data_IF_793799966496
#
_entry.id   IF_793799966496
#
_cell.length_a   1.000
_cell.length_b   1.000
_cell.length_c   1.000
_cell.angle_alpha   90.00
_cell.angle_beta   90.00
_cell.angle_gamma   90.00
#
_symmetry.space_group_name_H-M   'P 1'
#
loop_
_entity.id
_entity.type
_entity.pdbx_description
1 polymer ?
#
# COMPACT_ATOMS: atom_id res chain seq x y z
N UNK A 1 4.64 1.69 29.25
CA UNK A 1 5.80 1.63 28.36
C UNK A 1 6.49 1.12 26.87
N UNK A 2 5.39 0.29 26.32
CA UNK A 2 5.54 0.20 24.54
C UNK A 2 6.23 1.27 23.93
N UNK A 3 5.32 2.48 24.06
CA UNK A 3 5.21 3.91 23.01
C UNK A 3 6.43 4.80 23.14
N UNK A 4 6.92 4.75 24.83
CA UNK A 4 7.26 5.66 24.78
C UNK A 4 9.35 5.37 24.67
N UNK A 5 9.44 3.81 24.85
CA UNK A 5 11.12 3.34 24.27
C UNK A 5 11.12 2.87 23.00
N UNK A 6 10.07 3.00 22.05
CA UNK A 6 9.61 2.62 20.87
C UNK A 6 10.71 2.96 19.84
N UNK A 7 11.13 4.44 19.85
CA UNK A 7 12.23 5.46 18.90
C UNK A 7 14.09 4.85 20.10
N UNK A 8 13.98 4.50 20.59
CA UNK A 8 15.20 4.13 20.98
C UNK A 8 15.37 2.69 21.35
N UNK A 9 14.40 2.07 21.24
CA UNK A 9 14.72 0.62 20.58
C UNK A 9 14.42 0.35 19.13
N UNK A 10 14.18 1.23 18.45
CA UNK A 10 14.43 1.11 17.08
C UNK A 10 15.53 1.71 16.53
N UNK A 11 16.73 2.60 17.32
CA UNK A 11 17.39 3.44 17.04
C UNK A 11 18.85 2.47 17.26
N UNK A 12 18.43 1.74 18.80
CA UNK A 12 19.23 0.49 18.99
C UNK A 12 19.22 -0.19 17.98
N UNK A 13 17.86 -1.39 17.63
CA UNK A 13 17.86 -2.32 16.55
C UNK A 13 18.98 -2.19 14.77
N UNK A 14 18.50 -0.39 14.43
CA UNK A 14 19.57 -0.09 13.48
C UNK A 14 20.93 0.01 13.55
N UNK A 15 21.62 -0.14 14.45
CA UNK A 15 22.82 0.27 15.00
C UNK A 15 23.33 -1.28 15.18
N UNK A 16 22.26 -2.20 15.04
CA UNK A 16 22.71 -3.93 15.70
C UNK A 16 23.41 -4.83 14.27
N UNK A 17 24.13 -4.66 13.15
CA UNK A 17 23.94 -4.98 12.84
C UNK A 17 25.72 -5.76 12.56
N UNK A 18 26.45 -5.46 13.42
CA UNK A 18 27.56 -5.91 13.54
C UNK A 18 27.82 -6.07 15.00
N UNK A 19 26.74 -6.96 15.94
CA UNK A 19 27.26 -7.53 17.45
C UNK A 19 26.52 -9.13 17.68
N UNK A 20 26.35 -10.24 16.68
CA UNK A 20 25.94 -10.94 16.84
C UNK A 20 24.74 -11.76 17.66
N UNK A 21 24.13 -10.33 18.22
CA UNK A 21 22.73 -10.57 18.57
C UNK A 21 21.69 -10.61 18.27
N UNK A 22 21.79 -10.23 16.81
CA UNK A 22 20.10 -10.46 15.93
C UNK A 22 19.85 -12.20 15.86
N UNK A 23 20.61 -12.98 16.35
CA UNK A 23 20.08 -14.59 16.50
C UNK A 23 19.24 -14.56 17.81
N UNK A 24 19.65 -13.86 18.76
CA UNK A 24 18.48 -13.55 20.40
C UNK A 24 17.44 -13.21 19.93
N UNK A 25 17.80 -11.74 19.30
CA UNK A 25 16.62 -10.91 19.59
C UNK A 25 15.14 -11.13 18.24
N UNK A 26 15.93 -12.39 17.51
CA UNK A 26 15.00 -12.93 16.85
C UNK A 26 14.71 -14.03 17.14
N UNK A 27 15.00 -14.83 17.60
CA UNK A 27 14.74 -16.00 18.60
C UNK A 27 13.76 -15.44 19.33
N UNK A 28 14.19 -14.49 19.93
CA UNK A 28 13.17 -14.08 21.02
C UNK A 28 11.52 -13.74 20.87
N UNK A 29 11.80 -13.09 19.52
CA UNK A 29 10.21 -12.25 18.83
C UNK A 29 9.63 -13.80 18.50
N UNK A 30 10.78 -14.51 17.37
CA UNK A 30 9.90 -15.86 17.35
C UNK A 30 9.04 -16.37 18.35
N UNK A 31 9.98 -16.58 19.18
CA UNK A 31 9.39 -16.78 20.50
C UNK A 31 7.98 -16.57 20.51
N UNK A 32 7.71 -15.19 20.82
CA UNK A 32 7.01 -14.49 21.67
C UNK A 32 5.68 -14.77 20.45
N UNK A 33 6.05 -14.66 18.95
CA UNK A 33 5.06 -15.04 17.35
C UNK A 33 3.78 -16.46 17.91
N UNK A 34 5.37 -17.35 18.38
CA UNK A 34 4.37 -18.45 18.64
C UNK A 34 3.58 -18.81 19.47
N UNK A 35 4.29 -18.32 21.05
CA UNK A 35 3.16 -18.11 21.88
C UNK A 35 1.92 -17.32 21.75
N UNK A 36 1.95 -16.11 21.22
CA UNK A 36 0.85 -15.62 20.97
C UNK A 36 0.23 -16.21 19.70
N UNK A 37 0.40 -16.63 18.82
CA UNK A 37 -0.38 -17.90 17.73
C UNK A 37 -1.15 -18.61 18.47
N UNK A 38 -0.35 -19.63 19.22
CA UNK A 38 -0.60 -21.10 19.81
C UNK A 38 -1.73 -20.24 20.95
N UNK A 39 -1.72 -19.43 21.65
CA UNK A 39 -2.98 -19.38 22.46
C UNK A 39 -4.10 -18.71 21.69
N UNK A 40 -3.93 -17.88 20.72
CA UNK A 40 -5.29 -17.67 19.80
C UNK A 40 -5.90 -18.86 19.20
N UNK A 41 -5.04 -19.73 18.71
CA UNK A 41 -5.50 -20.89 18.30
C UNK A 41 -6.14 -22.12 19.26
N UNK A 42 -5.82 -21.82 20.41
CA UNK A 42 -6.70 -22.47 21.97
C UNK A 42 -8.31 -22.16 21.66
N UNK A 43 -7.98 -20.81 21.70
CA UNK A 43 -9.49 -20.01 21.52
C UNK A 43 -10.24 -19.39 20.19
N UNK A 44 -10.61 -20.83 19.30
CA UNK A 44 -11.31 -20.53 17.91
C UNK A 44 -12.29 -19.36 18.17
N UNK A 45 -12.95 -19.66 19.15
CA UNK A 45 -14.10 -19.05 19.33
C UNK A 45 -13.74 -16.96 19.75
N UNK A 46 -12.87 -17.09 20.94
CA UNK A 46 -12.46 -15.34 20.63
C UNK A 46 -12.14 -14.73 19.46
N UNK A 47 -11.15 -15.32 18.77
CA UNK A 47 -10.70 -15.00 17.44
C UNK A 47 -11.62 -15.25 16.00
N UNK A 48 -12.68 -15.69 16.60
CA UNK A 48 -13.68 -15.47 15.85
C UNK A 48 -14.46 -14.19 15.89
N UNK A 49 -14.57 -13.87 17.06
CA UNK A 49 -15.48 -12.36 17.42
C UNK A 49 -14.05 -11.21 17.79
N UNK A 50 -13.05 -11.69 17.63
CA UNK A 50 -12.13 -10.22 17.39
C UNK A 50 -11.44 -10.21 16.16
N UNK A 51 -12.34 -9.67 14.84
CA UNK A 51 -11.69 -9.04 13.76
C UNK A 51 -10.57 -7.99 13.51
N UNK A 52 -10.39 -7.18 14.87
CA UNK A 52 -9.61 -6.36 14.92
C UNK A 52 -8.32 -6.95 15.37
N UNK A 53 -8.25 -8.78 15.68
CA UNK A 53 -7.15 -8.81 15.98
C UNK A 53 -5.48 -8.40 15.73
N UNK A 54 -5.24 -7.51 17.12
CA UNK A 54 -3.82 -6.95 16.46
C UNK A 54 -2.60 -8.09 15.68
N UNK A 55 -2.44 -9.26 16.37
CA UNK A 55 -1.89 -10.36 16.16
C UNK A 55 -1.83 -10.90 14.92
N UNK A 56 -3.03 -10.57 13.84
CA UNK A 56 -2.90 -10.81 12.56
C UNK A 56 -1.58 -10.20 11.85
N UNK A 57 -0.87 -9.54 12.33
CA UNK A 57 0.21 -8.86 11.65
C UNK A 57 0.88 -9.59 11.96
N UNK A 58 0.97 -10.44 12.63
CA UNK A 58 2.08 -11.48 12.90
C UNK A 58 1.92 -12.47 11.48
N UNK A 59 0.89 -13.00 11.06
CA UNK A 59 0.86 -13.73 10.05
C UNK A 59 0.98 -12.98 8.61
N UNK A 60 0.86 -11.43 8.69
CA UNK A 60 1.18 -10.71 6.70
C UNK A 60 2.85 -10.74 7.56
N UNK A 61 3.09 -10.83 8.47
CA UNK A 61 4.78 -10.93 8.30
C UNK A 61 5.45 -12.29 8.12
N UNK A 62 4.81 -13.42 8.99
CA UNK A 62 4.99 -15.07 8.29
C UNK A 62 4.46 -15.62 7.21
N UNK A 63 3.47 -14.95 6.53
CA UNK A 63 3.60 -14.92 4.86
C UNK A 63 4.73 -14.22 4.18
N UNK A 64 4.92 -12.98 4.45
CA UNK A 64 5.96 -12.24 4.03
C UNK A 64 7.55 -12.85 3.80
N UNK A 65 7.63 -13.76 4.65
CA UNK A 65 8.99 -14.57 5.41
C UNK A 65 9.07 -16.02 4.46
N UNK A 66 7.66 -16.16 3.63
CA UNK A 66 7.41 -17.29 3.15
C UNK A 66 7.11 -18.88 3.64
N UNK A 67 7.42 -18.65 5.20
CA UNK A 67 7.12 -19.60 5.97
C UNK A 67 5.99 -20.77 5.48
N UNK A 68 6.34 -21.76 5.83
CA UNK A 68 5.07 -23.08 5.14
C UNK A 68 3.44 -22.81 5.59
N UNK A 69 2.73 -22.90 4.74
CA UNK A 69 1.23 -22.91 5.46
C UNK A 69 1.00 -24.18 6.51
N UNK A 70 1.59 -25.07 7.21
CA UNK A 70 1.58 -25.80 7.41
C UNK A 70 2.06 -25.25 8.74
N UNK A 71 2.57 -24.38 9.32
CA UNK A 71 3.23 -23.02 10.06
C UNK A 71 2.35 -22.15 10.47
N UNK A 72 1.88 -22.10 9.50
CA UNK A 72 0.96 -20.36 9.72
C UNK A 72 -0.39 -20.60 10.72
N UNK A 73 -0.53 -20.32 11.05
CA UNK A 73 -2.59 -20.43 12.02
C UNK A 73 -3.49 -20.89 10.61
N UNK A 74 -3.74 -21.80 11.26
CA UNK A 74 -4.73 -22.31 10.04
C UNK A 74 -5.76 -21.40 10.26
N UNK A 75 -6.50 -21.05 11.08
CA UNK A 75 -7.87 -21.03 11.71
C UNK A 75 -8.14 -19.54 11.50
N UNK A 76 -7.05 -18.53 11.68
CA UNK A 76 -6.43 -17.04 11.65
C UNK A 76 -6.50 -16.89 9.86
N UNK A 77 -5.79 -17.80 9.11
CA UNK A 77 -5.30 -17.72 7.91
C UNK A 77 -7.14 -17.70 6.82
N UNK A 78 -7.72 -18.63 7.56
CA UNK A 78 -8.77 -19.19 6.86
C UNK A 78 -9.87 -18.13 6.84
N UNK A 79 -9.75 -17.63 8.42
CA UNK A 79 -10.58 -16.05 8.38
C UNK A 79 -10.18 -14.98 7.57
N UNK A 80 -8.98 -15.04 7.13
CA UNK A 80 -8.42 -13.98 6.67
C UNK A 80 -8.70 -13.94 5.16
N UNK A 81 -8.85 -15.15 4.79
CA UNK A 81 -9.48 -15.60 3.31
C UNK A 81 -10.99 -15.71 3.21
N UNK A 82 -11.42 -15.46 3.85
CA UNK A 82 -12.60 -15.42 4.19
C UNK A 82 -13.07 -13.92 3.80
N UNK A 83 -12.84 -13.06 4.82
CA UNK A 83 -12.90 -11.61 4.74
C UNK A 83 -12.63 -11.05 3.73
N UNK A 84 -11.46 -11.49 2.98
CA UNK A 84 -11.35 -11.03 1.85
C UNK A 84 -12.27 -11.26 0.45
N UNK A 85 -12.61 -12.42 0.55
CA UNK A 85 -13.59 -13.24 -0.06
C UNK A 85 -15.15 -11.75 0.07
N UNK A 86 -15.50 -11.81 1.22
CA UNK A 86 -16.54 -10.98 1.18
C UNK A 86 -16.23 -9.75 0.91
N UNK A 87 -15.26 -9.20 1.35
CA UNK A 87 -14.71 -8.31 0.89
C UNK A 87 -14.43 -7.74 -0.68
N UNK A 88 -14.32 -8.94 -1.56
CA UNK A 88 -14.40 -9.05 -3.40
C UNK A 88 -15.64 -8.88 -3.50
N UNK A 89 -16.73 -9.52 -2.84
CA UNK A 89 -17.90 -9.75 -3.06
C UNK A 89 -18.83 -8.69 -2.85
N UNK A 90 -18.17 -7.29 -2.28
CA UNK A 90 -18.96 -6.40 -2.13
C UNK A 90 -19.89 -6.50 -0.94
N UNK A 91 -19.62 -7.37 0.15
CA UNK A 91 -20.68 -7.83 1.20
C UNK A 91 -20.09 -7.13 2.42
N UNK A 92 -21.20 -7.03 3.54
CA UNK A 92 -21.16 -6.04 4.51
C UNK A 92 -19.56 -6.77 5.40
N UNK A 93 -18.68 -5.86 5.45
CA UNK A 93 -17.31 -6.46 6.28
C UNK A 93 -16.80 -5.54 7.60
N UNK A 94 -16.75 -6.17 8.10
CA UNK A 94 -16.82 -5.26 9.73
C UNK A 94 -15.53 -4.42 9.10
N UNK A 95 -14.37 -5.14 8.61
CA UNK A 95 -13.13 -4.69 8.43
C UNK A 95 -12.30 -4.39 7.24
N UNK A 96 -12.03 -3.30 7.06
CA UNK A 96 -11.07 -2.98 5.54
C UNK A 96 -9.99 -3.94 5.50
N UNK A 97 -9.44 -4.45 4.28
CA UNK A 97 -8.18 -5.72 4.35
C UNK A 97 -7.11 -4.89 4.39
N UNK A 98 -6.85 -4.18 5.26
CA UNK A 98 -5.61 -2.94 5.00
C UNK A 98 -4.19 -3.42 5.16
N UNK A 99 -3.33 -3.68 3.90
CA UNK A 99 -2.39 -3.85 4.06
C UNK A 99 -2.54 -6.11 4.64
N UNK A 100 -3.72 -6.64 3.86
CA UNK A 100 -3.60 -7.95 3.89
C UNK A 100 -2.99 -8.34 3.33
N UNK A 101 -2.30 -9.69 3.51
CA UNK A 101 -1.08 -10.25 2.24
C UNK A 101 -1.42 -11.78 2.46
N UNK A 102 -1.77 -12.36 1.16
CA UNK A 102 -1.81 -13.29 0.44
C UNK A 102 -0.76 -14.36 0.23
N UNK A 103 -0.87 -15.64 -0.08
CA UNK A 103 -0.10 -16.47 -1.18
C UNK A 103 -1.03 -16.39 -2.35
N UNK A 104 -0.13 -15.81 -3.42
CA UNK A 104 -0.63 -15.89 -4.74
C UNK A 104 -2.01 -16.85 -5.14
N UNK A 105 -1.17 -18.24 -4.82
CA UNK A 105 -2.27 -18.95 -5.32
C UNK A 105 -3.58 -19.01 -4.72
N UNK A 106 -3.17 -18.56 -3.11
CA UNK A 106 -4.91 -18.77 -2.84
C UNK A 106 -5.79 -17.57 -2.97
N UNK A 107 -4.98 -16.30 -3.28
CA UNK A 107 -5.72 -15.24 -4.16
C UNK A 107 -6.53 -15.47 -4.83
N UNK A 108 -5.33 -16.05 -6.26
CA UNK A 108 -6.09 -16.86 -7.47
C UNK A 108 -7.09 -17.70 -7.29
N UNK A 109 -7.16 -18.82 -6.58
CA UNK A 109 -8.33 -19.01 -5.84
C UNK A 109 -9.23 -18.57 -5.76
N UNK A 110 -9.44 -17.69 -4.70
CA UNK A 110 -10.52 -16.75 -4.46
C UNK A 110 -11.15 -15.82 -5.60
N UNK A 111 -10.82 -15.50 -6.82
CA UNK A 111 -11.10 -15.01 -8.04
C UNK A 111 -11.75 -16.42 -8.70
N UNK A 112 -11.89 -17.29 -8.27
CA UNK A 112 -12.07 -18.89 -9.31
C UNK A 112 -11.63 -18.64 -10.61
N UNK A 113 -10.17 -18.02 -10.98
CA UNK A 113 -9.38 -18.56 -11.95
C UNK A 113 -8.66 -19.55 -11.90
N UNK A 114 -8.53 -20.33 -13.12
CA UNK A 114 -8.31 -21.76 -13.42
C UNK A 114 -6.57 -21.89 -13.64
N UNK A 115 -5.62 -22.20 -12.90
CA UNK A 115 -4.46 -21.88 -12.90
C UNK A 115 -3.91 -23.28 -13.96
N UNK A 116 -3.47 -22.70 -14.86
CA UNK A 116 -2.83 -24.04 -16.25
C UNK A 116 -0.92 -23.43 -15.41
N UNK A 117 -0.90 -24.04 -14.08
CA UNK A 117 0.24 -24.17 -13.51
C UNK A 117 1.35 -24.65 -14.40
N UNK A 118 1.07 -24.65 -15.79
CA UNK A 118 2.68 -25.10 -16.45
C UNK A 118 3.17 -24.38 -17.00
N UNK A 119 2.68 -23.57 -17.29
CA UNK A 119 3.52 -22.13 -18.07
C UNK A 119 3.00 -20.94 -17.05
N UNK A 120 4.64 -20.18 -16.93
CA UNK A 120 4.60 -19.16 -15.72
C UNK A 120 4.50 -18.10 -16.90
N UNK A 121 2.95 -17.71 -17.64
CA UNK A 121 2.33 -16.55 -18.55
C UNK A 121 1.37 -16.01 -17.32
N UNK A 122 2.63 -15.19 -16.34
CA UNK A 122 1.99 -13.71 -15.82
C UNK A 122 1.62 -12.91 -16.58
N UNK A 123 1.56 -12.75 -17.87
CA UNK A 123 0.51 -11.57 -18.93
C UNK A 123 -0.74 -12.02 -18.80
N UNK A 124 -0.77 -14.08 -19.16
CA UNK A 124 -1.78 -14.66 -19.40
C UNK A 124 -2.72 -14.12 -18.04
N UNK A 125 -1.99 -14.88 -17.10
CA UNK A 125 -3.15 -14.80 -15.56
C UNK A 125 -2.83 -13.52 -15.27
N UNK A 126 -2.41 -12.13 -15.19
CA UNK A 126 -2.83 -10.71 -14.81
C UNK A 126 -4.15 -10.41 -15.26
N UNK A 127 -3.91 -10.68 -16.74
CA UNK A 127 -5.09 -10.17 -17.75
C UNK A 127 -6.62 -10.85 -17.38
N UNK A 128 -6.25 -12.08 -16.64
CA UNK A 128 -7.38 -12.62 -16.12
C UNK A 128 -7.48 -12.04 -15.14
N UNK A 129 -6.82 -11.79 -13.61
CA UNK A 129 -6.66 -11.01 -12.69
C UNK A 129 -7.99 -9.98 -13.03
N UNK A 130 -7.11 -9.02 -14.12
CA UNK A 130 -7.57 -7.76 -14.43
C UNK A 130 -8.79 -8.09 -14.69
N UNK A 131 -9.47 -8.92 -15.54
CA UNK A 131 -10.98 -9.25 -16.31
C UNK A 131 -11.69 -9.11 -15.11
N UNK A 132 -11.38 -10.48 -13.71
CA UNK A 132 -12.33 -10.61 -12.71
C UNK A 132 -12.62 -9.68 -11.75
N UNK A 133 -11.47 -8.73 -11.42
CA UNK A 133 -11.50 -7.45 -10.67
C UNK A 133 -12.51 -6.43 -11.32
N UNK A 134 -12.08 -6.51 -12.26
CA UNK A 134 -13.08 -5.10 -13.38
C UNK A 134 -14.30 -5.68 -12.84
N UNK A 135 -14.83 -6.80 -13.40
CA UNK A 135 -16.53 -7.37 -12.98
C UNK A 135 -16.46 -7.02 -11.78
N UNK A 136 -15.73 -7.49 -10.50
CA UNK A 136 -16.55 -7.34 -9.48
C UNK A 136 -16.41 -5.93 -8.66
N UNK A 137 -15.45 -4.52 -8.95
CA UNK A 137 -14.99 -3.23 -8.82
C UNK A 137 -15.57 -2.00 -9.94
N UNK A 138 -15.45 -2.78 -11.34
CA UNK A 138 -15.92 -1.86 -11.93
C UNK A 138 -14.23 -0.98 -12.37
N UNK A 139 -14.32 0.07 -12.71
CA UNK A 139 -12.79 0.94 -13.79
C UNK A 139 -12.01 0.46 -12.86
N UNK A 140 -10.97 -0.21 -13.31
CA UNK A 140 -9.30 -0.60 -13.16
C UNK A 140 -8.63 0.27 -13.82
N UNK A 141 -7.42 0.72 -13.47
CA UNK A 141 -6.27 0.72 -13.52
C UNK A 141 -4.98 -0.15 -12.99
N UNK A 142 -3.97 0.19 -13.66
CA UNK A 142 -2.83 -0.92 -13.33
C UNK A 142 -1.47 -0.85 -13.94
N UNK A 143 -0.57 -0.60 -13.29
CA UNK A 143 0.58 -0.56 -13.51
C UNK A 143 1.33 -1.93 -13.59
N UNK A 144 2.67 -2.63 -14.41
CA UNK A 144 3.22 -3.72 -14.34
C UNK A 144 4.72 -3.06 -14.21
N UNK A 145 5.44 -3.98 -13.91
CA UNK A 145 6.93 -3.63 -13.88
C UNK A 145 7.60 -4.82 -14.30
N UNK A 146 8.90 -5.17 -14.58
CA UNK A 146 9.50 -6.53 -15.37
C UNK A 146 11.32 -5.96 -15.88
N UNK A 147 11.19 -5.62 -14.40
CA UNK A 147 12.91 -5.78 -14.90
C UNK A 147 13.40 -6.53 -13.96
N UNK A 148 15.17 -6.92 -14.57
CA UNK A 148 15.82 -7.93 -14.18
C UNK A 148 15.73 -8.63 -12.64
N UNK A 149 15.50 -7.60 -11.45
CA UNK A 149 15.66 -7.41 -9.72
C UNK A 149 13.88 -6.97 -9.53
N UNK A 150 13.31 -6.41 -10.41
CA UNK A 150 11.64 -5.93 -10.23
C UNK A 150 11.03 -6.32 -10.73
N UNK A 151 9.88 -6.87 -10.30
CA UNK A 151 8.86 -8.06 -10.79
C UNK A 151 7.55 -7.91 -9.83
N UNK A 152 6.65 -7.00 -10.32
CA UNK A 152 5.41 -6.59 -9.79
C UNK A 152 3.89 -6.02 -10.54
N UNK A 153 2.76 -6.49 -9.86
CA UNK A 153 1.75 -5.62 -10.66
C UNK A 153 1.36 -4.76 -9.35
N UNK A 154 0.47 -3.50 -10.01
CA UNK A 154 -0.16 -2.82 -9.39
C UNK A 154 -1.31 -2.67 -9.88
N UNK A 155 -2.41 -2.64 -9.14
CA UNK A 155 -3.72 -2.78 -9.53
C UNK A 155 -4.80 -1.77 -8.61
N UNK A 156 -5.34 -0.39 -9.01
CA UNK A 156 -6.83 0.46 -8.35
C UNK A 156 -7.45 0.18 -9.13
N UNK A 157 -8.22 -0.07 -7.71
CA UNK A 157 -10.12 -0.59 -8.16
C UNK A 157 -10.57 -0.21 -6.86
N UNK A 158 -11.56 0.79 -7.39
CA UNK A 158 -12.83 1.21 -6.23
C UNK A 158 -11.98 2.05 -5.04
N UNK A 159 -10.82 2.68 -5.32
CA UNK A 159 -9.60 2.85 -3.97
C UNK A 159 -8.79 1.86 -3.88
N UNK A 160 -8.81 0.50 -4.24
CA UNK A 160 -8.11 -0.32 -3.37
C UNK A 160 -7.24 -0.77 -4.42
N UNK A 161 -5.78 -0.69 -3.44
CA UNK A 161 -4.49 -1.08 -4.23
C UNK A 161 -3.92 -2.62 -4.09
N UNK A 162 -3.73 -3.22 -5.02
CA UNK A 162 -3.45 -4.34 -4.99
C UNK A 162 -2.24 -4.41 -5.62
N UNK A 163 -1.56 -4.77 -4.61
CA UNK A 163 0.21 -5.07 -5.22
C UNK A 163 0.57 -6.78 -5.20
N UNK A 164 0.40 -7.30 -6.20
CA UNK A 164 1.21 -8.29 -6.90
C UNK A 164 2.78 -8.14 -6.53
N UNK A 165 3.43 -9.35 -5.93
CA UNK A 165 4.65 -9.38 -5.55
C UNK A 165 5.34 -10.64 -6.39
N UNK A 166 5.55 -10.70 -7.37
CA UNK A 166 5.41 -11.91 -8.14
C UNK A 166 7.12 -12.78 -7.46
N UNK A 167 8.25 -11.90 -7.20
CA UNK A 167 9.02 -12.46 -6.75
C UNK A 167 8.61 -13.06 -5.58
N UNK A 168 7.63 -12.72 -4.73
CA UNK A 168 7.82 -13.51 -3.27
C UNK A 168 6.17 -14.55 -3.82
N UNK A 169 6.10 -14.09 -4.37
CA UNK A 169 4.58 -14.68 -5.13
C UNK A 169 3.43 -14.79 -3.78
N UNK A 170 3.04 -13.11 -3.33
CA UNK A 170 2.40 -12.46 -2.56
C UNK A 170 1.48 -11.37 -3.13
N UNK A 171 0.40 -11.44 -2.49
CA UNK A 171 -0.69 -10.28 -2.90
C UNK A 171 -0.59 -9.55 -1.49
N UNK A 172 -0.46 -8.39 -1.76
CA UNK A 172 -0.86 -7.43 -0.85
C UNK A 172 -2.18 -6.76 -1.30
N UNK A 173 -3.84 -6.58 -0.47
CA UNK A 173 -4.95 -6.12 -0.74
C UNK A 173 -4.79 -5.10 0.32
N UNK A 174 -5.15 -3.85 -0.57
CA UNK A 174 -5.41 -2.43 0.12
C UNK A 174 -4.37 -1.87 0.72
N UNK A 175 -3.19 -1.90 -0.19
CA UNK A 175 -1.76 -1.13 -0.02
C UNK A 175 -2.04 0.20 0.63
N UNK A 176 -1.85 0.38 2.17
CA UNK A 176 -1.32 1.65 2.40
C UNK A 176 -0.41 2.00 3.01
N UNK A 177 0.33 0.90 4.44
CA UNK A 177 1.23 1.52 5.10
C UNK A 177 2.40 1.18 4.45
N UNK A 178 2.77 0.17 3.53
CA UNK A 178 4.18 0.52 2.84
C UNK A 178 4.68 1.53 2.45
N UNK A 179 5.95 1.56 2.84
CA UNK A 179 6.60 2.74 2.64
C UNK A 179 7.25 2.55 1.11
N UNK A 180 7.42 3.42 0.28
CA UNK A 180 7.89 3.70 -1.20
C UNK A 180 9.65 3.18 -1.10
N UNK A 181 10.22 2.44 -1.66
CA UNK A 181 11.36 1.92 -1.35
C UNK A 181 12.01 1.87 -2.50
N UNK A 182 11.52 2.59 -3.71
CA UNK A 182 12.57 3.05 -4.72
C UNK A 182 11.80 3.86 -5.77
N UNK A 183 13.15 5.06 -6.51
CA UNK A 183 12.02 5.70 -7.28
C UNK A 183 11.25 5.31 -8.58
N UNK A 184 11.58 3.76 -8.60
CA UNK A 184 10.83 3.51 -9.54
C UNK A 184 8.66 3.15 -9.26
N UNK A 185 8.89 2.40 -7.96
CA UNK A 185 7.87 2.27 -7.49
C UNK A 185 7.16 3.47 -6.64
N UNK A 186 7.99 4.67 -6.58
CA UNK A 186 7.19 5.80 -6.79
C UNK A 186 6.60 6.44 -8.14
N UNK A 187 7.38 6.52 -8.51
CA UNK A 187 6.52 6.73 -10.53
C UNK A 187 5.28 5.97 -11.04
N UNK A 188 5.22 4.75 -10.48
CA UNK A 188 4.52 3.78 -10.51
C UNK A 188 3.01 3.91 -10.41
N UNK A 189 3.21 4.40 -8.53
CA UNK A 189 2.19 4.74 -7.65
C UNK A 189 1.85 6.13 -8.26
N UNK A 190 2.73 7.17 -8.29
CA UNK A 190 2.00 8.45 -8.78
C UNK A 190 1.48 8.49 -10.31
N UNK A 191 2.08 7.18 -11.26
CA UNK A 191 1.17 7.43 -12.43
C UNK A 191 -0.31 6.73 -12.15
N UNK A 192 -0.46 5.64 -11.46
CA UNK A 192 -1.50 4.82 -11.02
C UNK A 192 -2.68 5.53 -10.15
N UNK A 193 -1.90 6.68 -9.59
CA UNK A 193 -3.08 7.62 -8.54
C UNK A 193 -3.53 8.68 -10.31
N UNK A 194 -2.65 9.06 -11.01
CA UNK A 194 -2.54 10.07 -11.94
C UNK A 194 -3.74 9.79 -12.84
N UNK A 195 -3.78 8.24 -12.90
CA UNK A 195 -4.84 8.00 -14.03
C UNK A 195 -5.83 7.15 -13.40
N UNK A 196 -6.11 7.05 -12.02
CA UNK A 196 -6.99 6.84 -11.39
C UNK A 196 -7.96 7.95 -11.23
N UNK A 197 -7.21 8.91 -10.53
CA UNK A 197 -8.16 10.35 -10.08
C UNK A 197 -8.29 11.39 -11.36
N UNK A 198 -7.51 10.66 -12.30
CA UNK A 198 -7.70 11.56 -13.86
C UNK A 198 -7.31 13.54 -13.40
N UNK A 199 -6.19 13.19 -12.80
CA UNK A 199 -5.09 14.28 -12.72
C UNK A 199 -4.11 14.12 -13.84
N UNK A 200 -3.58 15.27 -14.45
CA UNK A 200 -2.11 15.69 -15.01
C UNK A 200 -1.06 15.69 -14.38
N UNK A 201 -0.12 14.76 -14.14
CA UNK A 201 0.81 15.15 -12.89
C UNK A 201 2.37 15.09 -14.11
N UNK A 202 3.22 16.50 -14.16
CA UNK A 202 4.40 16.32 -14.26
C UNK A 202 5.48 16.62 -13.38
N UNK A 203 6.25 14.95 -12.97
CA UNK A 203 7.57 14.74 -12.24
C UNK A 203 8.73 15.82 -12.39
N UNK A 204 9.18 16.71 -12.07
CA UNK A 204 10.19 17.27 -11.84
C UNK A 204 11.20 16.91 -10.99
N UNK A 205 12.30 16.20 -11.69
CA UNK A 205 13.53 15.34 -10.69
C UNK A 205 14.62 16.26 -10.32
N UNK A 206 14.87 16.84 -9.01
CA UNK A 206 15.90 17.55 -8.23
C UNK A 206 17.48 16.89 -8.06
N UNK A 207 18.38 17.57 -8.41
CA UNK A 207 19.57 16.32 -8.04
C UNK A 207 19.92 15.74 -6.50
N UNK A 208 19.18 16.33 -6.23
CA UNK A 208 19.23 16.67 -4.49
C UNK A 208 18.22 15.39 -3.74
N UNK A 209 17.31 14.66 -4.56
CA UNK A 209 16.52 13.26 -4.05
C UNK A 209 15.29 14.31 -3.58
N UNK A 210 14.97 15.05 -3.88
CA UNK A 210 13.77 15.68 -3.74
C UNK A 210 12.76 15.94 -5.21
N UNK A 211 11.54 15.52 -4.79
CA UNK A 211 11.40 15.87 -6.76
C UNK A 211 9.74 16.48 -6.46
N UNK A 212 9.38 17.04 -7.25
CA UNK A 212 8.17 18.08 -7.07
C UNK A 212 7.38 17.54 -7.93
N UNK A 213 5.68 17.02 -7.52
CA UNK A 213 4.79 17.46 -8.66
C UNK A 213 4.17 18.20 -8.72
N UNK A 214 4.01 18.82 -10.51
CA UNK A 214 3.83 20.06 -10.94
C UNK A 214 2.25 19.20 -11.04
N UNK A 215 0.71 19.74 -10.52
CA UNK A 215 -0.27 19.03 -11.07
C UNK A 215 -1.46 20.30 -11.76
N UNK A 216 -1.84 19.54 -12.58
CA UNK A 216 -2.64 20.39 -13.34
C UNK A 216 -3.86 20.46 -13.19
N UNK A 217 -4.74 21.25 -12.60
CA UNK A 217 -6.40 21.51 -12.43
C UNK A 217 -7.38 22.22 -13.57
N UNK A 218 -7.91 21.70 -13.93
CA UNK A 218 -8.64 22.48 -15.25
C UNK A 218 -9.71 23.53 -14.16
N UNK A 219 -9.72 24.87 -14.42
CA UNK A 219 -10.81 25.22 -13.63
C UNK A 219 -11.24 26.51 -14.68
N UNK A 220 -12.78 26.49 -14.55
CA UNK A 220 -13.80 26.98 -15.55
C UNK A 220 -14.00 28.77 -14.96
N UNK A 221 -13.52 28.78 -13.71
CA UNK A 221 -13.51 30.05 -13.19
C UNK A 221 -12.53 30.27 -11.98
N UNK A 222 -12.03 31.70 -11.87
CA UNK A 222 -11.08 32.30 -10.84
C UNK A 222 -12.40 32.31 -9.31
N UNK A 223 -12.34 30.86 -8.78
CA UNK A 223 -12.75 30.72 -7.41
C UNK A 223 -11.61 31.58 -6.76
N UNK A 224 -12.31 32.07 -5.40
CA UNK A 224 -11.69 32.94 -4.55
C UNK A 224 -10.34 31.72 -3.76
N UNK A 225 -9.39 32.56 -3.88
CA UNK A 225 -8.05 32.15 -3.28
C UNK A 225 -7.89 30.80 -1.46
N UNK A 226 -8.99 31.71 -1.17
CA UNK A 226 -9.62 30.88 0.21
C UNK A 226 -9.68 29.39 -0.23
N UNK A 227 -10.33 28.76 -1.32
CA UNK A 227 -10.70 27.43 -1.52
C UNK A 227 -9.54 26.61 -1.70
N UNK A 228 -9.07 27.69 -2.60
CA UNK A 228 -7.27 26.84 -2.93
C UNK A 228 -6.41 26.74 -1.73
N UNK A 229 -6.55 27.47 -0.88
CA UNK A 229 -5.33 27.78 0.32
C UNK A 229 -6.19 26.59 1.12
N UNK A 230 -7.48 26.66 1.30
CA UNK A 230 -7.96 25.06 1.83
C UNK A 230 -7.31 23.88 1.59
N UNK A 231 -7.32 23.61 0.54
CA UNK A 231 -6.91 22.65 0.10
C UNK A 231 -5.10 22.58 -0.25
N UNK A 232 -4.22 23.65 -0.11
CA UNK A 232 -3.26 23.82 0.31
C UNK A 232 -2.85 23.28 1.31
N UNK A 233 -3.47 23.52 2.48
CA UNK A 233 -2.85 23.33 3.97
C UNK A 233 -3.37 22.16 3.89
N UNK A 234 -4.35 21.39 3.41
CA UNK A 234 -4.71 19.91 3.50
C UNK A 234 -3.83 18.69 3.38
N UNK A 235 -2.87 19.20 1.88
CA UNK A 235 -2.29 18.52 1.36
C UNK A 235 -0.97 18.96 1.76
N UNK A 236 -0.52 19.87 2.41
CA UNK A 236 0.62 20.38 3.29
C UNK A 236 0.60 19.53 4.48
N UNK A 237 -0.09 18.42 4.89
CA UNK A 237 -0.27 17.82 6.17
C UNK A 237 0.69 16.63 5.31
N UNK A 238 0.95 16.60 4.08
CA UNK A 238 1.58 15.01 3.91
C UNK A 238 3.04 15.34 3.34
N UNK A 239 3.25 16.75 2.93
CA UNK A 239 4.38 17.17 2.48
C UNK A 239 4.62 18.58 2.97
N UNK A 240 6.11 19.05 2.92
CA UNK A 240 6.94 19.84 3.67
C UNK A 240 6.49 21.51 2.99
N UNK A 241 6.34 21.16 1.59
CA UNK A 241 6.18 22.40 0.46
C UNK A 241 5.51 22.21 -0.38
N UNK A 242 4.13 23.42 0.02
CA UNK A 242 3.29 23.23 -0.96
C UNK A 242 2.78 24.43 -1.76
N UNK A 243 3.16 25.08 -2.92
CA UNK A 243 2.36 25.96 -3.48
C UNK A 243 1.49 25.84 -4.97
N UNK A 244 1.02 26.68 -5.05
CA UNK A 244 0.08 26.55 -6.52
C UNK A 244 0.60 28.26 -7.11
N UNK A 245 -0.11 27.97 -8.22
CA UNK A 245 -0.28 29.52 -9.22
C UNK A 245 -1.31 28.89 -10.48
N UNK A 246 -1.91 29.86 -10.82
CA UNK A 246 -2.82 29.72 -11.79
C UNK A 246 -2.81 31.05 -12.80
N UNK A 247 -3.54 30.36 -14.01
CA UNK A 247 -4.24 30.85 -15.02
C UNK A 247 -5.00 31.09 -15.04
N UNK A 248 -5.52 31.74 -16.32
CA UNK A 248 -7.06 31.72 -16.29
C UNK A 248 -7.87 30.60 -16.59
N UNK A 249 -7.20 29.07 -17.12
CA UNK A 249 -7.50 28.30 -17.44
C UNK A 249 -7.61 27.04 -16.39
N UNK A 250 -6.00 27.15 -15.76
CA UNK A 250 -5.50 25.99 -15.10
C UNK A 250 -5.26 26.42 -13.34
N UNK A 251 -5.28 25.79 -12.75
CA UNK A 251 -4.40 26.11 -11.22
C UNK A 251 -3.71 24.63 -11.67
N UNK A 252 -1.96 24.89 -11.30
CA UNK A 252 -0.91 24.51 -10.69
C UNK A 252 -1.16 24.28 -9.53
N UNK A 253 -0.33 23.01 -9.30
CA UNK A 253 0.33 22.79 -7.68
C UNK A 253 1.21 22.60 -7.35
N UNK A 254 2.12 22.87 -7.10
CA UNK A 254 3.88 22.70 -7.03
C UNK A 254 4.03 21.63 -5.83
N UNK A 255 4.37 20.26 -5.67
CA UNK A 255 3.81 19.50 -4.60
C UNK A 255 5.59 18.79 -3.96
N UNK A 256 6.24 19.22 -2.89
CA UNK A 256 7.29 18.12 -3.16
C UNK A 256 6.91 16.97 -2.02
N UNK A 257 8.07 16.40 -2.65
CA UNK A 257 8.12 14.81 -2.27
C UNK A 257 9.16 14.28 -1.68
N UNK A 258 9.48 13.36 -0.68
CA UNK A 258 11.00 12.97 -0.78
C UNK A 258 11.18 11.91 -1.04
N UNK A 259 12.11 11.23 -2.32
CA UNK A 259 12.21 10.38 -2.82
C UNK A 259 13.23 9.46 -2.05
N UNK A 260 12.82 8.02 -2.08
CA UNK A 260 13.39 6.93 -1.35
C UNK A 260 15.07 7.19 -1.05
N UNK A 261 15.78 7.42 -1.58
CA UNK A 261 17.04 8.00 -1.59
C UNK A 261 17.59 9.27 -1.00
N UNK A 262 16.31 10.05 -0.18
CA UNK A 262 16.61 11.36 0.73
C UNK A 262 16.02 11.35 1.78
N UNK A 263 14.95 9.61 1.84
CA UNK A 263 14.23 9.41 3.31
C UNK A 263 15.49 9.09 4.11
N UNK A 264 15.97 10.08 4.64
CA UNK A 264 17.03 9.62 5.98
C UNK A 264 15.89 9.11 6.99
N UNK A 265 16.30 7.68 7.45
CA UNK A 265 16.11 6.57 8.17
C UNK A 265 15.08 6.69 9.01
N UNK A 266 15.05 8.04 9.48
CA UNK A 266 13.52 8.56 10.57
C UNK A 266 12.59 8.60 10.06
N UNK A 267 11.65 7.86 10.58
CA UNK A 267 10.29 7.92 10.87
C UNK A 267 9.21 8.28 9.93
N UNK A 268 9.34 9.43 8.81
CA UNK A 268 8.49 9.95 7.81
C UNK A 268 8.81 9.36 6.84
N UNK A 269 8.21 8.13 6.54
CA UNK A 269 8.78 6.86 5.44
C UNK A 269 7.25 7.81 4.11
N UNK A 270 7.10 8.10 3.02
CA UNK A 270 6.21 8.39 1.98
C UNK A 270 5.55 6.97 1.94
N UNK A 271 4.42 6.74 2.59
CA UNK A 271 3.72 5.52 2.04
C UNK A 271 2.60 5.22 0.72
N UNK A 272 2.31 4.66 0.48
CA UNK A 272 1.30 4.58 -0.40
C UNK A 272 -0.10 5.47 0.07
N UNK A 273 -0.26 5.52 1.12
CA UNK A 273 -1.81 6.27 1.27
C UNK A 273 -1.51 7.37 1.95
N UNK A 274 -0.11 7.81 2.12
CA UNK A 274 -0.18 9.29 2.07
C UNK A 274 0.09 10.33 0.97
N UNK A 275 0.68 9.35 -0.05
CA UNK A 275 0.99 9.82 -1.28
C UNK A 275 -1.28 9.64 -2.11
N UNK A 276 -1.66 8.89 -2.10
CA UNK A 276 -3.05 8.65 -2.34
C UNK A 276 -4.06 9.73 -1.85
N UNK A 277 -3.44 10.15 -0.32
CA UNK A 277 -4.26 11.10 0.02
C UNK A 277 -4.42 12.95 -0.06
N UNK A 278 -2.67 13.01 -1.14
CA UNK A 278 -2.96 13.91 -2.00
C UNK A 278 -3.45 13.84 -3.05
N UNK A 279 -3.46 12.94 -3.87
CA UNK A 279 -4.42 13.11 -4.93
C UNK A 279 -5.78 13.00 -4.82
N UNK A 280 -6.34 12.62 -3.62
CA UNK A 280 -7.66 12.65 -3.27
C UNK A 280 -8.40 14.26 -3.03
N UNK A 281 -7.38 14.90 -2.42
CA UNK A 281 -7.28 15.98 -2.28
C UNK A 281 -7.03 16.90 -3.42
N UNK A 282 -6.21 16.75 -4.35
CA UNK A 282 -6.43 17.28 -5.93
C UNK A 282 -7.64 17.29 -6.17
N UNK A 283 -8.25 15.92 -6.53
CA UNK A 283 -9.56 15.36 -7.10
C UNK A 283 -10.58 15.77 -6.52
N UNK A 284 -10.96 16.06 -5.41
CA UNK A 284 -11.51 16.89 -4.75
C UNK A 284 -11.69 18.08 -4.87
N UNK A 285 -10.71 19.37 -5.01
CA UNK A 285 -10.45 20.01 -5.40
C UNK A 285 -10.72 20.52 -7.60
N UNK A 286 -10.45 19.45 -7.72
CA UNK A 286 -10.85 19.73 -9.38
C UNK A 286 -11.77 19.75 -9.68
N UNK A 287 -12.95 19.06 -8.90
CA UNK A 287 -14.84 18.74 -9.05
C UNK A 287 -15.65 20.15 -8.36
N UNK A 288 -14.60 20.62 -7.42
CA UNK A 288 -14.98 22.28 -6.69
C UNK A 288 -14.40 23.38 -7.28
N UNK A 289 -13.76 23.10 -8.63
CA UNK A 289 -13.07 24.42 -9.26
C UNK A 289 -13.88 24.33 -10.86
N UNK A 290 -13.85 22.90 -11.18
CA UNK A 290 -14.46 22.62 -12.48
C UNK A 290 -15.80 23.33 -13.20
#
# INVERSE_FOLDING_TARGET
MSKKYSKEFNDYLEKFNELGSIDYISREFLGLMRQKCYNCNKSRVECAFQPHCENRKYMNIMIEMKVNLSDIPAFCYSQQLRNIQDFLDGKAHLIEPIDYKLFFSDFIKLLNIKLEIESKNYDKLFNEIITKINKLKGKIYKIQRKEDKINYFLLIADGIIYYFDLKKEIVTINLQNKAIETEYELKDVIELYSKYFNIEIEIIEEMTGWWYLKASIPSKKLKSDKIINDYKEKIQEFSEFVNFFHDDSLIYFLIDIKTPLNQNRKLYKLTVSKLGEIFKSLNELSKKVA
#
